data_IF_309520699838
#
_entry.id   IF_309520699838
#
_cell.length_a   1.000
_cell.length_b   1.000
_cell.length_c   1.000
_cell.angle_alpha   90.00
_cell.angle_beta   90.00
_cell.angle_gamma   90.00
#
_symmetry.space_group_name_H-M   'P 1'
#
loop_
_entity.id
_entity.type
_entity.pdbx_description
1 polymer ?
#
# COMPACT_ATOMS: atom_id res chain seq x y z
N UNK A 1 3.10 15.59 15.93
CA UNK A 1 3.40 14.58 14.34
C UNK A 1 2.52 13.68 14.33
N UNK A 2 1.84 13.91 12.66
CA UNK A 2 0.88 12.82 12.11
C UNK A 2 1.31 11.82 11.89
N UNK A 3 1.84 10.58 12.17
CA UNK A 3 2.52 9.39 11.37
C UNK A 3 1.49 9.26 10.45
N UNK A 4 2.17 9.21 8.82
CA UNK A 4 1.96 8.61 7.26
C UNK A 4 1.28 7.62 7.88
N UNK A 5 -0.03 7.23 7.44
CA UNK A 5 -0.74 5.61 7.11
C UNK A 5 0.16 5.13 6.55
N UNK A 6 0.49 3.42 6.74
CA UNK A 6 1.22 2.45 6.39
C UNK A 6 0.25 2.23 5.01
N UNK A 7 0.70 1.77 3.58
CA UNK A 7 0.55 0.93 2.81
C UNK A 7 1.59 -0.32 2.84
N UNK A 8 0.86 -1.37 2.79
CA UNK A 8 1.24 -3.03 2.30
C UNK A 8 0.82 -2.99 0.69
N UNK A 9 2.00 -3.34 0.41
CA UNK A 9 1.72 -3.31 -1.36
C UNK A 9 2.27 -4.91 -1.81
N UNK A 10 1.43 -5.57 -2.85
CA UNK A 10 1.87 -6.10 -3.23
C UNK A 10 2.49 -5.88 -4.67
N UNK A 11 3.62 -6.63 -5.34
CA UNK A 11 4.70 -6.19 -6.72
C UNK A 11 3.67 -6.88 -8.03
N UNK A 12 3.63 -7.87 -7.75
CA UNK A 12 2.98 -8.97 -8.68
C UNK A 12 1.50 -8.34 -8.56
N UNK A 13 1.29 -8.40 -9.69
CA UNK A 13 -0.51 -7.95 -10.15
C UNK A 13 -1.21 -6.48 -9.49
N UNK A 14 0.18 -5.60 -9.36
CA UNK A 14 -0.25 -4.76 -8.82
C UNK A 14 1.08 -3.45 -9.73
N UNK A 15 2.31 -3.56 -9.27
CA UNK A 15 3.17 -3.07 -10.25
C UNK A 15 2.73 -3.01 -11.59
N UNK A 16 2.66 -4.72 -12.22
CA UNK A 16 2.50 -5.61 -13.29
C UNK A 16 1.24 -5.95 -13.58
N UNK A 17 0.57 -6.34 -14.90
CA UNK A 17 -0.33 -7.10 -15.27
C UNK A 17 -0.11 -7.68 -15.98
N UNK A 18 -1.25 -8.20 -16.18
CA UNK A 18 -1.26 -9.42 -17.77
C UNK A 18 -2.13 -8.22 -18.88
N UNK A 19 -1.16 -8.47 -20.02
CA UNK A 19 -1.63 -7.58 -21.06
C UNK A 19 -1.58 -8.59 -22.22
N UNK A 20 -2.65 -9.09 -22.52
CA UNK A 20 -2.34 -9.73 -23.75
C UNK A 20 -1.10 -10.70 -24.25
N UNK A 21 -1.59 -11.30 -22.82
CA UNK A 21 -0.92 -12.86 -22.44
C UNK A 21 0.44 -12.80 -21.54
N UNK A 22 1.03 -11.27 -21.67
CA UNK A 22 2.21 -11.11 -21.09
C UNK A 22 2.32 -10.36 -19.95
N UNK A 23 3.21 -10.55 -19.07
CA UNK A 23 2.96 -10.00 -17.46
C UNK A 23 3.80 -9.05 -18.01
N UNK A 24 3.66 -7.70 -17.47
CA UNK A 24 4.56 -6.58 -18.04
C UNK A 24 4.24 -5.40 -17.27
N UNK A 25 5.37 -4.13 -16.65
CA UNK A 25 4.72 -3.23 -15.80
C UNK A 25 3.81 -2.37 -16.38
N UNK A 26 2.91 -1.90 -15.73
CA UNK A 26 1.59 -1.12 -15.65
C UNK A 26 1.90 0.06 -16.17
N UNK A 27 1.08 0.76 -16.78
CA UNK A 27 1.26 2.23 -17.22
C UNK A 27 1.17 3.28 -15.96
N UNK A 28 2.26 4.06 -16.27
CA UNK A 28 2.07 5.02 -14.43
C UNK A 28 2.83 4.92 -13.59
N UNK A 29 3.20 3.33 -13.40
CA UNK A 29 4.46 3.36 -12.26
C UNK A 29 5.52 4.21 -11.70
N UNK A 30 5.76 4.92 -12.32
CA UNK A 30 6.72 6.17 -11.65
C UNK A 30 5.72 6.80 -10.89
N UNK A 31 5.22 7.17 -11.77
CA UNK A 31 3.87 8.24 -11.25
C UNK A 31 3.27 8.20 -9.86
N UNK A 32 2.99 6.51 -10.09
CA UNK A 32 2.20 5.67 -9.24
C UNK A 32 3.07 5.69 -7.32
N UNK A 33 4.53 4.96 -7.65
CA UNK A 33 5.33 4.80 -6.72
C UNK A 33 5.60 6.57 -6.02
N UNK A 34 5.93 7.34 -7.22
CA UNK A 34 5.87 9.14 -6.10
C UNK A 34 4.80 9.12 -5.62
N UNK A 35 3.28 9.17 -6.10
CA UNK A 35 2.76 9.72 -4.83
C UNK A 35 2.45 8.43 -3.83
N UNK A 36 2.71 7.21 -4.31
CA UNK A 36 2.10 5.76 -3.04
C UNK A 36 3.43 6.51 -1.89
N UNK A 37 4.95 7.26 -2.03
CA UNK A 37 5.83 7.18 -0.99
C UNK A 37 5.78 8.77 -0.52
N UNK A 38 5.10 10.00 -1.09
CA UNK A 38 4.37 10.65 -0.49
C UNK A 38 3.61 11.21 0.38
N UNK A 39 2.11 9.90 0.03
CA UNK A 39 1.87 10.21 1.02
C UNK A 39 1.49 8.63 2.33
N UNK A 40 2.14 7.69 2.10
CA UNK A 40 2.28 6.57 2.90
C UNK A 40 3.96 6.46 3.52
N UNK A 41 4.10 5.58 4.15
CA UNK A 41 4.42 4.54 4.66
C UNK A 41 4.33 3.29 3.79
N UNK A 42 5.52 2.65 3.09
CA UNK A 42 5.44 1.95 2.40
C UNK A 42 5.52 0.53 3.01
N UNK A 43 5.26 -0.33 2.98
CA UNK A 43 6.03 -2.02 3.27
C UNK A 43 5.65 -2.71 2.20
N UNK A 44 6.46 -3.05 1.65
CA UNK A 44 6.79 -4.31 0.52
C UNK A 44 6.15 -5.35 1.20
N UNK A 45 5.22 -6.07 0.46
CA UNK A 45 4.38 -7.66 1.45
C UNK A 45 4.16 -8.42 -0.18
N UNK A 46 5.42 -8.70 -0.45
CA UNK A 46 5.55 -9.49 -1.25
C UNK A 46 6.32 -10.62 -1.36
N UNK A 47 6.23 -12.10 -2.66
CA UNK A 47 6.92 -12.89 -1.86
C UNK A 47 8.63 -12.48 -2.44
N UNK A 48 8.55 -11.22 -3.08
CA UNK A 48 10.00 -11.18 -3.84
C UNK A 48 11.30 -10.51 -3.15
N UNK A 49 12.44 -11.45 -2.98
CA UNK A 49 13.92 -10.98 -2.07
C UNK A 49 13.75 -9.48 -2.24
N UNK A 50 13.79 -8.47 -1.07
CA UNK A 50 14.44 -7.53 -0.70
C UNK A 50 15.84 -6.67 -1.69
N UNK A 51 16.69 -7.48 -2.29
CA UNK A 51 17.48 -6.72 -3.19
C UNK A 51 17.14 -6.41 -4.56
N UNK A 52 15.77 -7.72 -5.00
CA UNK A 52 15.11 -7.65 -6.25
C UNK A 52 14.09 -6.35 -6.07
N UNK A 53 13.44 -6.19 -4.85
CA UNK A 53 12.86 -4.79 -4.73
C UNK A 53 13.56 -3.44 -4.89
N UNK A 54 14.45 -3.57 -4.44
CA UNK A 54 15.45 -2.27 -4.25
C UNK A 54 16.39 -2.25 -5.82
N UNK A 55 16.41 -3.29 -6.19
CA UNK A 55 16.78 -2.82 -8.06
C UNK A 55 15.54 -2.43 -8.56
N UNK A 56 14.38 -2.95 -8.40
CA UNK A 56 13.49 -2.25 -8.97
C UNK A 56 13.20 -1.00 -8.83
N UNK A 57 13.34 -0.91 -7.98
CA UNK A 57 12.84 0.53 -7.61
C UNK A 57 13.92 1.29 -7.62
N UNK A 58 14.99 1.59 -8.01
CA UNK A 58 16.47 2.19 -8.12
C UNK A 58 16.29 1.98 -9.58
N UNK A 59 16.09 1.40 -10.86
CA UNK A 59 15.28 1.68 -12.52
C UNK A 59 14.37 2.21 -12.12
N UNK A 60 13.04 1.83 -11.90
CA UNK A 60 11.81 2.83 -12.19
C UNK A 60 11.75 3.59 -11.25
N UNK A 61 12.59 4.38 -10.07
CA UNK A 61 12.07 5.47 -9.44
C UNK A 61 13.76 5.91 -9.22
N UNK A 62 14.80 6.38 -9.87
CA UNK A 62 15.65 6.31 -9.60
C UNK A 62 16.42 7.25 -9.08
N UNK A 63 15.40 8.74 -8.94
CA UNK A 63 15.36 10.48 -8.26
C UNK A 63 15.46 9.80 -6.85
N UNK A 64 14.86 8.73 -6.09
CA UNK A 64 14.81 8.73 -4.91
C UNK A 64 15.23 7.68 -4.34
N UNK A 65 15.73 6.66 -5.06
CA UNK A 65 16.33 5.41 -4.20
C UNK A 65 17.97 5.22 -4.81
N UNK A 66 18.69 5.71 -5.85
CA UNK A 66 19.54 5.93 -6.61
C UNK A 66 20.46 7.08 -5.43
N UNK A 67 21.38 6.17 -4.53
CA UNK A 67 22.46 7.51 -3.56
C UNK A 67 21.70 8.70 -2.87
N UNK A 68 20.35 8.70 -2.15
CA UNK A 68 20.19 9.93 -1.39
C UNK A 68 20.38 9.62 -0.28
N UNK A 69 21.20 10.41 0.85
CA UNK A 69 21.65 9.90 1.96
C UNK A 69 19.81 10.58 2.83
N UNK A 70 18.85 11.00 2.16
CA UNK A 70 17.77 11.40 2.26
C UNK A 70 16.23 10.46 1.99
N UNK A 71 17.05 9.56 1.22
CA UNK A 71 16.06 8.27 1.06
C UNK A 71 15.10 8.01 2.24
N UNK A 72 13.70 7.91 1.98
CA UNK A 72 12.67 7.01 3.26
C UNK A 72 13.15 5.99 3.07
N UNK A 73 13.07 5.54 4.35
CA UNK A 73 13.41 4.36 4.67
C UNK A 73 12.44 2.92 3.96
N UNK A 74 13.46 2.09 3.44
CA UNK A 74 12.91 1.22 3.01
C UNK A 74 12.49 -0.32 3.91
N UNK A 75 11.48 -0.66 3.40
CA UNK A 75 10.39 -0.97 4.42
C UNK A 75 10.10 -2.68 3.19
N UNK A 76 10.44 -4.00 4.16
CA UNK A 76 9.90 -5.24 3.60
C UNK A 76 9.53 -6.37 4.58
N UNK A 77 8.60 -6.13 4.51
CA UNK A 77 7.76 -7.53 4.87
C UNK A 77 8.17 -9.13 5.08
N UNK A 78 8.54 -9.09 5.72
CA UNK A 78 8.83 -11.34 5.82
C UNK A 78 7.70 -11.89 6.05
N UNK A 79 6.81 -12.20 5.77
CA UNK A 79 5.75 -12.61 5.48
C UNK A 79 5.90 -14.06 5.51
N UNK A 80 6.83 -15.24 4.53
CA UNK A 80 7.03 -15.78 3.99
C UNK A 80 7.34 -16.81 5.35
N UNK A 81 7.58 -16.47 6.72
CA UNK A 81 7.28 -17.09 7.64
C UNK A 81 6.08 -17.49 8.39
N UNK A 82 5.01 -16.50 7.96
CA UNK A 82 3.83 -17.37 8.10
C UNK A 82 2.74 -17.73 7.36
N UNK A 83 1.59 -18.41 7.32
CA UNK A 83 0.88 -19.27 6.47
C UNK A 83 0.39 -18.59 5.25
N UNK A 84 0.10 -17.37 5.40
CA UNK A 84 -0.45 -16.39 4.52
C UNK A 84 -0.13 -14.97 4.63
N UNK A 85 -0.02 -13.92 3.62
CA UNK A 85 0.02 -12.69 3.82
C UNK A 85 -1.02 -11.99 5.29
N UNK A 86 -2.85 -12.52 5.09
CA UNK A 86 -3.59 -11.96 5.99
C UNK A 86 -3.31 -12.15 7.44
N UNK A 87 -2.33 -13.89 7.75
CA UNK A 87 -1.97 -14.03 8.97
C UNK A 87 -0.76 -12.91 9.26
N UNK A 88 0.13 -12.66 8.44
CA UNK A 88 1.14 -11.72 8.96
C UNK A 88 0.33 -10.31 9.38
N UNK A 89 -0.49 -9.84 8.26
CA UNK A 89 -0.97 -8.53 8.30
C UNK A 89 -1.80 -8.79 10.21
N UNK A 90 -2.59 -9.60 10.48
CA UNK A 90 -3.26 -9.50 11.14
C UNK A 90 -2.24 -9.47 12.52
N UNK A 91 -1.05 -9.87 12.80
CA UNK A 91 0.22 -9.39 13.35
C UNK A 91 0.37 -8.47 13.63
N UNK A 92 0.54 -7.97 12.54
CA UNK A 92 1.44 -6.52 12.25
C UNK A 92 0.25 -5.65 13.08
N UNK A 93 -1.01 -5.82 12.46
CA UNK A 93 -2.21 -4.47 13.41
C UNK A 93 -1.83 -4.35 14.93
N UNK A 94 -1.60 -5.35 15.45
CA UNK A 94 -1.38 -5.79 16.83
C UNK A 94 -0.20 -4.67 17.28
N UNK A 95 0.51 -4.64 16.19
CA UNK A 95 2.25 -3.30 16.75
C UNK A 95 2.38 -2.22 15.85
N UNK A 96 1.23 -1.91 15.53
CA UNK A 96 0.37 -0.53 14.38
C UNK A 96 -0.20 0.58 16.07
N UNK A 97 -0.93 0.25 16.99
CA UNK A 97 -1.03 1.06 17.75
C UNK A 97 -2.18 1.87 17.78
N UNK A 98 -3.14 1.34 16.71
CA UNK A 98 -4.22 2.69 16.00
C UNK A 98 -3.67 3.12 14.86
N UNK A 99 -2.31 3.17 13.95
CA UNK A 99 -1.99 3.53 13.18
C UNK A 99 -2.80 3.10 11.98
N UNK A 100 -3.12 4.40 10.80
CA UNK A 100 -4.01 3.96 9.34
C UNK A 100 -3.18 2.99 8.56
N UNK A 101 -4.08 2.37 8.11
CA UNK A 101 -3.21 1.29 7.23
C UNK A 101 -4.00 1.12 6.12
N UNK A 102 -3.67 0.71 4.81
CA UNK A 102 -3.91 -0.06 4.03
C UNK A 102 -3.07 -1.18 3.41
N UNK A 103 -3.86 -1.91 2.56
CA UNK A 103 -3.44 -3.02 1.84
C UNK A 103 -3.63 -3.24 0.34
N UNK A 104 -2.71 -3.09 -0.61
CA UNK A 104 -3.07 -3.75 -1.80
C UNK A 104 -2.93 -5.00 -2.37
N UNK A 105 -3.42 -5.56 -2.88
CA UNK A 105 -3.14 -7.18 -3.38
C UNK A 105 -4.18 -7.52 -4.96
N UNK A 106 -3.79 -8.34 -5.76
CA UNK A 106 -4.87 -9.13 -6.58
C UNK A 106 -5.45 -9.76 -5.99
N UNK A 107 -4.91 -10.76 -5.14
CA UNK A 107 -5.25 -11.36 -4.72
C UNK A 107 -6.46 -11.40 -3.74
N UNK A 108 -6.84 -10.44 -2.77
CA UNK A 108 -7.64 -9.78 -2.21
C UNK A 108 -9.11 -10.64 -2.40
N UNK A 109 -9.78 -10.83 -3.43
CA UNK A 109 -10.98 -11.60 -3.53
C UNK A 109 -10.62 -12.98 -3.04
N UNK A 110 -10.09 -13.54 -3.45
CA UNK A 110 -9.15 -15.05 -3.10
C UNK A 110 -9.10 -15.03 -1.40
N UNK A 111 -8.64 -14.31 -0.75
CA UNK A 111 -8.22 -14.34 0.37
C UNK A 111 -9.39 -13.60 1.33
N UNK A 112 -10.47 -12.90 0.63
CA UNK A 112 -11.51 -12.44 1.44
C UNK A 112 -12.00 -12.95 2.71
N UNK A 113 -12.73 -14.71 2.58
CA UNK A 113 -13.12 -15.47 3.52
C UNK A 113 -11.53 -15.59 4.63
N UNK A 114 -10.65 -15.32 4.55
CA UNK A 114 -9.37 -15.35 5.54
C UNK A 114 -9.15 -13.97 6.13
N UNK A 115 -9.47 -12.99 5.51
CA UNK A 115 -9.40 -11.63 5.49
C UNK A 115 -10.54 -11.40 6.92
N UNK A 116 -11.82 -11.37 6.32
CA UNK A 116 -13.35 -11.51 7.41
C UNK A 116 -12.85 -12.91 8.76
N UNK A 117 -12.56 -13.72 8.26
CA UNK A 117 -11.78 -14.74 9.76
C UNK A 117 -10.86 -13.60 10.57
N UNK A 118 -9.84 -13.26 9.81
CA UNK A 118 -8.84 -13.03 11.06
C UNK A 118 -9.52 -11.22 11.28
N UNK A 119 -10.87 -10.84 10.98
CA UNK A 119 -11.35 -9.70 12.13
C UNK A 119 -10.49 -8.66 10.91
N UNK A 120 -9.95 -8.34 9.62
CA UNK A 120 -9.33 -7.57 9.41
C UNK A 120 -10.79 -6.81 8.29
N UNK A 121 -10.92 -5.38 8.40
CA UNK A 121 -11.75 -5.11 7.59
C UNK A 121 -11.22 -4.68 6.23
N UNK A 122 -12.55 -5.36 5.33
CA UNK A 122 -12.14 -5.28 3.85
C UNK A 122 -11.98 -4.09 3.15
N UNK A 123 -13.03 -3.02 4.04
CA UNK A 123 -12.65 -1.63 2.92
C UNK A 123 -11.43 -1.08 3.46
N UNK A 124 -10.44 -1.74 3.64
CA UNK A 124 -9.44 -1.25 4.26
C UNK A 124 -8.11 -2.39 2.80
N UNK A 125 -9.05 -3.05 2.51
CA UNK A 125 -7.92 -4.16 1.64
C UNK A 125 -8.54 -3.48 0.33
N UNK A 126 -7.50 -3.21 -0.90
CA UNK A 126 -8.00 -2.76 -1.94
C UNK A 126 -7.06 -3.55 -3.07
N UNK A 127 -8.16 -4.46 -4.14
CA UNK A 127 -7.94 -5.20 -5.22
C UNK A 127 -7.50 -4.83 -5.95
N UNK A 128 -6.49 -4.85 -6.43
CA UNK A 128 -6.02 -4.88 -8.00
C UNK A 128 -6.94 -5.98 -8.92
N UNK A 129 -6.72 -4.79 -10.02
CA UNK A 129 -7.14 -5.73 -11.92
C UNK A 129 -6.12 -6.39 -12.41
N UNK A 130 -5.93 -7.63 -12.03
CA UNK A 130 -4.37 -7.84 -13.37
C UNK A 130 -4.45 -7.06 -14.69
N UNK A 131 -5.86 -7.35 -14.95
CA UNK A 131 -6.08 -6.82 -16.75
C UNK A 131 -6.45 -5.19 -16.91
N UNK A 132 -6.60 -4.23 -15.49
CA UNK A 132 -6.65 -3.27 -15.92
C UNK A 132 -6.00 -2.25 -16.23
N UNK A 133 -5.98 -1.19 -17.35
CA UNK A 133 -5.21 -0.37 -18.19
C UNK A 133 -4.51 0.78 -17.64
N UNK A 134 -5.78 1.05 -16.81
CA UNK A 134 -5.67 2.65 -15.94
C UNK A 134 -5.35 1.93 -14.35
N UNK A 135 -5.22 0.84 -13.83
CA UNK A 135 -5.81 0.21 -12.78
C UNK A 135 -4.63 1.12 -11.63
N UNK A 136 -3.54 1.52 -11.82
CA UNK A 136 -2.65 2.26 -10.25
C UNK A 136 -3.10 3.32 -10.40
N UNK A 137 -4.31 4.39 -11.41
CA UNK A 137 -5.05 5.28 -11.54
C UNK A 137 -6.29 5.26 -10.54
N UNK A 138 -6.49 4.38 -10.68
CA UNK A 138 -8.18 3.67 -10.52
C UNK A 138 -7.98 3.37 -8.50
N UNK A 139 -6.65 2.37 -8.43
CA UNK A 139 -6.30 2.33 -6.98
C UNK A 139 -5.71 3.80 -6.56
N UNK A 140 -5.26 4.45 -6.95
CA UNK A 140 -5.15 5.69 -6.39
C UNK A 140 -5.83 6.99 -6.14
N UNK A 141 -6.91 7.19 -7.25
CA UNK A 141 -7.91 7.60 -6.59
C UNK A 141 -8.69 7.08 -5.36
N UNK A 142 -9.04 5.72 -5.49
CA UNK A 142 -9.75 4.79 -4.18
C UNK A 142 -9.34 5.28 -2.82
N UNK A 143 -7.69 5.74 -2.73
CA UNK A 143 -7.23 5.86 -1.38
C UNK A 143 -6.85 7.37 -1.15
N UNK A 144 -6.74 7.99 -2.35
CA UNK A 144 -7.17 9.71 -1.91
C UNK A 144 -8.18 10.03 -1.32
N UNK A 145 -9.40 9.38 -2.13
CA UNK A 145 -10.65 9.58 -1.61
C UNK A 145 -10.63 8.85 0.00
N UNK A 146 -10.35 7.89 0.16
CA UNK A 146 -9.88 7.41 1.72
C UNK A 146 -9.51 7.88 2.50
N UNK A 147 -7.93 8.48 2.24
CA UNK A 147 -6.75 10.05 2.67
C UNK A 147 -8.09 10.83 3.14
N UNK A 148 -8.37 11.46 2.34
CA UNK A 148 -9.52 12.45 2.44
C UNK A 148 -10.57 12.26 3.36
N UNK A 149 -11.33 11.62 3.70
CA UNK A 149 -12.21 11.35 4.93
C UNK A 149 -11.66 11.01 6.09
N UNK A 150 -10.00 10.04 6.29
CA UNK A 150 -9.89 9.92 7.12
C UNK A 150 -9.42 11.54 8.36
N UNK A 151 -8.42 12.45 6.95
CA UNK A 151 -8.22 13.45 7.21
C UNK A 151 -9.75 14.67 7.79
N UNK A 152 -10.51 14.65 7.66
CA UNK A 152 -11.92 14.83 7.82
C UNK A 152 -12.38 14.59 9.36
N UNK A 153 -12.02 13.29 9.27
CA UNK A 153 -12.60 12.51 10.79
C UNK A 153 -11.87 13.13 11.72
N UNK A 154 -10.63 13.21 11.25
CA UNK A 154 -9.86 13.76 12.69
C UNK A 154 -9.24 15.44 12.50
N UNK A 155 -10.12 15.95 11.82
CA UNK A 155 -10.23 17.68 11.67
C UNK A 155 -11.68 17.99 12.24
N UNK A 156 -12.31 17.37 12.82
CA UNK A 156 -13.38 17.69 13.44
C UNK A 156 -13.82 17.72 14.90
N UNK A 157 -13.01 17.90 15.65
CA UNK A 157 -12.43 18.50 17.35
C UNK A 157 -12.20 19.64 17.82
N UNK A 158 -11.77 20.99 16.40
CA UNK A 158 -11.26 21.71 16.87
C UNK A 158 -12.59 23.11 16.57
N UNK A 159 -13.82 23.22 17.33
CA UNK A 159 -14.69 24.08 17.01
C UNK A 159 -15.65 23.75 18.02
N UNK A 160 -15.38 23.86 18.82
CA UNK A 160 -15.78 24.42 20.58
C UNK A 160 -15.53 25.08 21.61
N UNK A 161 -15.34 26.03 21.60
CA UNK A 161 -15.33 27.20 22.61
C UNK A 161 -14.63 28.54 22.20
N UNK A 162 -15.07 29.20 23.07
CA UNK A 162 -15.85 30.64 22.99
C UNK A 162 -16.52 31.60 22.29
N UNK A 163 -17.99 31.17 22.05
CA UNK A 163 -18.71 32.86 22.48
C UNK A 163 -19.06 32.33 23.67
N UNK A 164 -18.66 33.50 25.01
CA UNK A 164 -19.09 34.01 26.25
C UNK A 164 -19.53 35.84 25.82
#
# INVERSE_FOLDING_TARGET
MKTAPILFHDIDGVLFGDYAGEFQLRPGVNSWLAWAHEHFEVIWLTSWESEKIKTLLSVLYCGKFCSNPEARPFHHANWTNCENKVVWIQQAMQKLKGREWFWIDDEIEMLAPAIEKAGLPLERCIRSNPLGQDELLIIQSTLAGRLERLRASMGGTDDNEEAA
#
